data_IF_177414569285
#
_entry.id   IF_177414569285
#
_cell.length_a   1.000
_cell.length_b   1.000
_cell.length_c   1.000
_cell.angle_alpha   90.00
_cell.angle_beta   90.00
_cell.angle_gamma   90.00
#
_symmetry.space_group_name_H-M   'P 1'
#
loop_
_entity.id
_entity.type
_entity.pdbx_description
1 polymer ?
#
# COMPACT_ATOMS: atom_id res chain seq x y z
N UNK A 1 12.79 46.28 32.56
CA UNK A 1 11.80 44.61 32.30
C UNK A 1 12.22 44.29 30.76
N UNK A 2 13.46 43.18 30.32
CA UNK A 2 12.83 42.33 29.38
C UNK A 2 12.75 40.78 29.45
N UNK A 3 11.42 40.43 28.82
CA UNK A 3 10.95 39.22 28.90
C UNK A 3 12.28 38.50 28.46
N UNK A 4 12.83 37.68 28.36
CA UNK A 4 13.10 37.08 28.02
C UNK A 4 12.26 35.49 27.04
N UNK A 5 11.46 35.53 26.08
CA UNK A 5 10.88 34.76 25.61
C UNK A 5 12.04 33.34 25.52
N UNK A 6 11.92 32.18 26.13
CA UNK A 6 11.93 30.65 26.06
C UNK A 6 11.60 30.23 24.63
N UNK A 7 12.85 29.53 23.92
CA UNK A 7 12.61 29.18 22.94
C UNK A 7 11.60 27.56 23.50
N UNK A 8 10.38 28.20 22.75
CA UNK A 8 9.29 26.64 22.47
C UNK A 8 10.04 25.50 21.78
N UNK A 9 10.56 24.41 22.60
CA UNK A 9 11.01 23.22 21.68
C UNK A 9 9.75 22.75 20.92
N UNK A 10 9.59 22.74 20.10
CA UNK A 10 8.42 21.93 19.39
C UNK A 10 9.41 20.44 19.57
N UNK A 11 8.29 19.61 20.49
CA UNK A 11 8.65 18.46 20.41
C UNK A 11 8.81 17.34 19.07
N UNK A 12 9.92 16.96 18.32
CA UNK A 12 10.11 16.43 17.47
C UNK A 12 8.99 15.10 17.15
N UNK A 13 7.98 15.22 16.18
CA UNK A 13 7.29 13.65 16.46
C UNK A 13 7.59 12.41 16.65
N UNK A 14 7.28 11.40 17.83
CA UNK A 14 7.89 10.33 17.57
C UNK A 14 8.21 9.67 16.22
N UNK A 15 9.61 9.39 16.14
CA UNK A 15 9.74 8.55 15.03
C UNK A 15 9.50 7.73 14.61
N UNK A 16 8.32 6.77 14.12
CA UNK A 16 8.01 5.63 14.01
C UNK A 16 8.64 5.21 13.22
N UNK A 17 8.85 3.97 13.47
CA UNK A 17 9.95 3.03 13.03
C UNK A 17 9.24 2.09 11.67
N UNK A 18 9.15 2.55 10.77
CA UNK A 18 9.16 2.03 9.34
C UNK A 18 9.91 1.04 8.20
N UNK A 19 9.16 0.28 8.23
CA UNK A 19 10.27 -0.86 7.10
C UNK A 19 9.20 -1.04 6.35
N UNK A 20 9.63 -1.91 5.20
CA UNK A 20 9.07 -2.69 4.47
C UNK A 20 9.78 -4.01 3.91
N UNK A 21 8.75 -5.07 4.14
CA UNK A 21 8.93 -6.37 4.01
C UNK A 21 8.40 -6.83 2.67
N UNK A 22 8.64 -8.07 1.90
CA UNK A 22 8.01 -8.71 0.65
C UNK A 22 8.52 -10.00 1.52
N UNK A 23 7.31 -10.88 1.00
CA UNK A 23 7.43 -12.27 1.47
C UNK A 23 6.73 -13.29 0.50
N UNK A 24 7.24 -14.40 0.33
CA UNK A 24 6.80 -15.60 -0.86
C UNK A 24 5.28 -15.90 0.15
N UNK A 25 4.27 -15.72 -1.33
CA UNK A 25 2.89 -16.14 -0.53
C UNK A 25 2.57 -17.72 -0.08
N UNK A 26 3.33 -18.27 -0.76
CA UNK A 26 3.38 -20.06 -0.36
C UNK A 26 3.56 -20.22 1.62
N UNK A 27 3.42 -21.37 2.06
CA UNK A 27 3.80 -21.68 3.12
C UNK A 27 4.77 -21.60 3.91
N UNK A 28 5.81 -21.27 2.86
CA UNK A 28 7.54 -21.33 3.11
C UNK A 28 7.45 -19.99 4.01
N UNK A 29 6.60 -18.85 3.29
CA UNK A 29 7.05 -17.14 3.68
C UNK A 29 7.98 -16.97 3.97
N UNK A 30 8.79 -16.87 2.88
CA UNK A 30 10.45 -16.25 2.93
C UNK A 30 10.22 -14.91 2.77
N UNK A 31 11.17 -14.23 3.58
CA UNK A 31 11.23 -12.88 3.41
C UNK A 31 12.26 -12.73 1.71
N UNK A 32 11.64 -12.02 0.79
CA UNK A 32 12.35 -11.73 -0.40
C UNK A 32 13.52 -10.45 -0.60
N UNK A 33 12.36 -9.82 0.46
CA UNK A 33 13.45 -8.24 0.67
C UNK A 33 12.64 -8.06 2.10
N UNK A 34 13.40 -6.89 2.72
CA UNK A 34 13.65 -6.10 3.89
C UNK A 34 14.09 -5.16 3.78
N UNK A 35 13.74 -3.70 4.09
CA UNK A 35 14.38 -2.22 3.93
C UNK A 35 14.95 -2.06 5.35
N UNK A 36 16.33 -1.26 5.43
CA UNK A 36 16.93 -1.32 6.77
C UNK A 36 16.21 -0.47 7.97
N UNK A 37 14.93 -0.10 7.78
CA UNK A 37 14.20 0.42 8.89
C UNK A 37 14.10 -1.17 10.04
N UNK A 38 13.84 -2.31 9.31
CA UNK A 38 13.79 -3.26 10.14
C UNK A 38 14.90 -3.11 11.39
N UNK A 39 15.80 -2.52 11.17
CA UNK A 39 17.25 -2.72 11.97
C UNK A 39 16.64 -1.76 13.38
N UNK A 40 15.87 -0.71 12.78
CA UNK A 40 15.41 0.59 13.87
C UNK A 40 13.96 0.31 14.99
N UNK A 41 13.77 -0.58 13.95
CA UNK A 41 12.21 -1.36 14.59
C UNK A 41 12.65 -2.58 15.14
N UNK A 42 13.14 -3.45 15.08
CA UNK A 42 13.44 -5.19 15.33
C UNK A 42 14.62 -5.14 16.02
N UNK A 43 16.07 -4.14 15.41
CA UNK A 43 17.58 -5.05 15.92
C UNK A 43 17.90 -5.63 14.75
N UNK A 44 17.09 -6.16 13.39
CA UNK A 44 17.81 -6.89 13.27
C UNK A 44 18.56 -6.16 12.09
N UNK A 45 19.76 -7.16 11.41
CA UNK A 45 19.99 -6.57 9.50
C UNK A 45 19.02 -7.36 8.56
N UNK A 46 19.07 -6.41 7.70
CA UNK A 46 18.39 -7.09 6.38
C UNK A 46 18.64 -8.58 5.75
N UNK A 47 20.12 -8.51 5.88
CA UNK A 47 20.92 -9.15 5.50
C UNK A 47 20.83 -10.65 6.34
N UNK A 48 20.19 -10.62 7.61
CA UNK A 48 20.28 -11.72 8.54
C UNK A 48 18.87 -12.20 8.43
N UNK A 49 17.99 -11.31 7.54
CA UNK A 49 16.39 -11.86 7.32
C UNK A 49 16.12 -12.35 6.52
N UNK A 50 16.59 -11.94 4.93
CA UNK A 50 16.43 -12.41 3.64
C UNK A 50 16.37 -14.07 4.06
N UNK A 51 15.33 -14.82 3.16
CA UNK A 51 15.23 -15.94 3.20
C UNK A 51 15.12 -16.80 4.45
N UNK A 52 14.83 -15.63 5.56
CA UNK A 52 13.99 -16.54 6.64
C UNK A 52 12.56 -16.36 6.46
N UNK A 53 12.23 -17.78 6.90
CA UNK A 53 10.60 -18.09 7.10
C UNK A 53 9.98 -16.85 7.67
N UNK A 54 8.94 -15.79 7.49
CA UNK A 54 8.65 -14.64 7.95
C UNK A 54 7.57 -15.23 9.34
N UNK A 55 7.18 -16.09 9.14
CA UNK A 55 6.22 -16.83 10.59
C UNK A 55 7.22 -17.50 11.94
N UNK A 56 8.49 -17.55 11.39
CA UNK A 56 9.45 -17.82 12.88
C UNK A 56 9.41 -16.84 13.28
N UNK A 57 9.44 -15.62 13.21
CA UNK A 57 9.41 -14.41 13.60
C UNK A 57 8.01 -13.87 14.69
N UNK A 58 6.70 -14.83 14.41
CA UNK A 58 5.80 -14.63 15.25
C UNK A 58 5.81 -14.56 16.71
N UNK A 59 5.62 -13.59 17.68
CA UNK A 59 5.38 -13.76 18.79
C UNK A 59 3.76 -13.74 19.37
N UNK A 60 2.85 -13.95 18.78
CA UNK A 60 1.34 -14.03 19.64
C UNK A 60 1.55 -15.43 19.59
N UNK A 61 -0.18 -15.54 20.23
CA UNK A 61 0.05 -17.00 21.09
C UNK A 61 -1.03 -17.48 20.27
N UNK A 62 -1.37 -17.51 19.26
CA UNK A 62 -2.21 -18.37 18.04
C UNK A 62 -1.30 -19.10 17.11
N UNK A 63 -2.23 -19.87 16.50
CA UNK A 63 -1.69 -20.95 15.13
C UNK A 63 -0.81 -19.72 14.15
N UNK A 64 0.65 -19.95 14.06
CA UNK A 64 1.22 -19.33 13.19
C UNK A 64 0.41 -19.62 11.70
N UNK A 65 -0.23 -20.85 11.26
CA UNK A 65 -0.74 -21.34 9.98
C UNK A 65 -2.15 -20.08 9.78
N UNK A 66 -2.63 -19.38 11.15
CA UNK A 66 -3.81 -18.49 11.01
C UNK A 66 -3.08 -17.33 9.98
N UNK A 67 -2.02 -16.85 10.18
CA UNK A 67 -1.27 -15.56 9.23
C UNK A 67 -1.52 -15.74 7.82
N UNK A 68 -1.43 -17.34 7.32
CA UNK A 68 -1.38 -17.81 5.67
C UNK A 68 -2.89 -17.61 5.43
N UNK A 69 -3.68 -17.62 6.13
CA UNK A 69 -5.31 -17.54 6.02
C UNK A 69 -6.05 -15.73 5.78
N UNK A 70 -4.65 -14.95 6.41
CA UNK A 70 -5.26 -13.63 5.82
C UNK A 70 -5.05 -13.91 3.96
N UNK A 71 -4.48 -14.62 3.57
CA UNK A 71 -4.29 -14.12 1.99
C UNK A 71 -4.69 -15.36 1.57
N UNK A 72 -5.28 -16.84 1.92
CA UNK A 72 -6.00 -17.72 1.37
C UNK A 72 -7.45 -17.93 1.12
N UNK A 73 -7.65 -18.03 0.32
CA UNK A 73 -8.74 -18.14 0.20
C UNK A 73 -9.91 -19.40 0.67
N UNK A 74 -10.89 -19.11 1.08
CA UNK A 74 -11.91 -20.66 2.03
C UNK A 74 -12.48 -21.40 1.10
N UNK A 75 -11.53 -22.03 1.22
CA UNK A 75 -11.85 -23.61 0.55
C UNK A 75 -12.90 -24.14 0.57
N UNK A 76 -13.49 -24.01 1.76
CA UNK A 76 -14.62 -25.08 2.10
C UNK A 76 -16.27 -23.47 2.38
N UNK A 77 -16.32 -22.71 1.40
CA UNK A 77 -17.50 -22.48 0.64
C UNK A 77 -17.50 -23.73 -0.34
N UNK A 78 -18.57 -24.45 0.00
CA UNK A 78 -19.29 -25.56 -0.41
C UNK A 78 -19.47 -25.46 -2.53
N UNK A 79 -19.64 -27.00 -2.60
CA UNK A 79 -19.68 -26.34 -4.22
C UNK A 79 -21.25 -25.73 -4.86
N UNK A 80 -22.17 -25.26 -3.66
CA UNK A 80 -23.10 -24.95 -4.40
C UNK A 80 -23.25 -23.71 -4.81
N UNK A 81 -22.47 -22.84 -5.36
CA UNK A 81 -22.76 -21.85 -5.78
C UNK A 81 -21.31 -21.19 -7.04
N UNK A 82 -21.27 -22.60 -7.81
CA UNK A 82 -20.28 -22.12 -8.95
C UNK A 82 -20.45 -21.46 -9.95
N UNK A 83 -21.49 -20.53 -10.07
CA UNK A 83 -22.32 -19.10 -11.17
C UNK A 83 -21.96 -17.85 -11.26
N UNK A 84 -20.95 -17.63 -9.43
CA UNK A 84 -20.71 -16.38 -9.99
C UNK A 84 -19.32 -16.02 -9.66
N UNK A 85 -18.31 -15.77 -10.21
CA UNK A 85 -17.10 -14.87 -9.89
C UNK A 85 -16.84 -14.09 -9.46
N UNK A 86 -16.77 -14.67 -8.00
CA UNK A 86 -16.98 -13.83 -6.98
C UNK A 86 -15.47 -13.83 -6.80
N UNK A 87 -14.03 -13.16 -7.32
CA UNK A 87 -12.64 -13.08 -6.51
C UNK A 87 -12.67 -11.82 -5.99
N UNK A 88 -13.65 -12.13 -5.34
CA UNK A 88 -13.76 -11.13 -3.85
C UNK A 88 -12.53 -11.23 -2.92
N UNK A 89 -11.27 -11.54 -2.69
CA UNK A 89 -10.21 -11.56 -2.11
C UNK A 89 -10.06 -10.10 -2.01
N UNK A 90 -9.95 -9.54 -0.76
CA UNK A 90 -9.35 -8.25 -0.78
C UNK A 90 -8.17 -7.87 -0.70
N UNK A 91 -7.70 -7.08 -1.63
CA UNK A 91 -6.51 -6.82 -2.30
C UNK A 91 -4.89 -6.39 -0.54
N UNK A 92 -6.06 -5.99 0.10
CA UNK A 92 -5.12 -4.85 0.94
C UNK A 92 -5.35 -5.62 2.52
N UNK A 93 -4.99 -5.63 3.38
CA UNK A 93 -5.39 -5.89 4.38
C UNK A 93 -4.60 -5.20 5.67
N UNK A 94 -4.94 -4.45 6.48
CA UNK A 94 -4.81 -3.77 7.58
C UNK A 94 -4.90 -4.83 9.22
N UNK A 95 -3.73 -5.23 9.85
CA UNK A 95 -4.20 -6.03 11.11
C UNK A 95 -2.70 -5.74 12.09
N UNK A 96 -2.88 -5.90 13.30
CA UNK A 96 -2.10 -5.78 14.33
C UNK A 96 -1.15 -7.14 14.63
N UNK A 97 0.57 -7.15 14.76
CA UNK A 97 0.57 -8.63 15.30
C UNK A 97 1.93 -7.87 16.67
N UNK A 98 2.44 -9.37 17.21
CA UNK A 98 3.43 -9.50 17.90
C UNK A 98 4.56 -9.78 17.18
N UNK A 99 5.58 -9.47 16.89
CA UNK A 99 6.65 -10.00 16.45
C UNK A 99 7.98 -9.75 17.26
N UNK A 100 8.99 -11.08 17.37
CA UNK A 100 10.03 -11.30 18.32
C UNK A 100 11.28 -10.52 17.41
N UNK A 101 11.81 -9.46 18.34
CA UNK A 101 12.34 -8.79 18.05
C UNK A 101 13.88 -9.49 17.71
N UNK A 102 15.15 -8.67 18.07
CA UNK A 102 16.40 -9.26 17.81
C UNK A 102 16.78 -9.60 19.36
N UNK A 103 16.29 -8.99 20.08
CA UNK A 103 16.76 -9.38 21.61
C UNK A 103 16.17 -10.55 22.14
N UNK A 104 14.85 -11.10 21.11
CA UNK A 104 13.78 -12.38 21.87
C UNK A 104 12.39 -11.31 22.28
N UNK A 105 12.35 -9.84 22.57
CA UNK A 105 11.32 -8.92 23.15
C UNK A 105 10.15 -9.09 21.81
N UNK A 106 9.03 -9.32 22.53
CA UNK A 106 7.84 -8.94 21.72
C UNK A 106 8.03 -7.84 21.25
N UNK A 107 7.69 -7.12 19.70
CA UNK A 107 7.08 -5.60 19.89
C UNK A 107 6.03 -5.45 18.25
N UNK A 108 4.78 -4.44 19.07
CA UNK A 108 4.02 -5.06 18.13
C UNK A 108 4.23 -3.89 16.96
N UNK A 109 3.75 -4.61 15.92
CA UNK A 109 3.63 -3.59 14.67
C UNK A 109 2.10 -3.82 14.04
N UNK A 110 1.40 -2.55 13.18
CA UNK A 110 0.57 -2.50 12.42
C UNK A 110 1.11 -2.96 11.13
N UNK A 111 0.56 -3.82 10.35
CA UNK A 111 0.51 -4.19 9.23
C UNK A 111 -0.34 -3.84 8.04
N UNK A 112 0.14 -3.49 7.13
CA UNK A 112 -0.40 -3.54 6.02
C UNK A 112 -0.01 -3.55 4.58
N UNK A 113 -0.50 -4.94 4.57
CA UNK A 113 -0.23 -5.86 3.52
C UNK A 113 -0.79 -6.49 2.01
N UNK A 114 -0.38 -6.16 0.96
CA UNK A 114 -0.78 -6.18 -0.19
C UNK A 114 -0.70 -7.76 -0.72
N UNK A 115 -1.60 -8.55 -1.14
CA UNK A 115 -1.82 -9.58 -1.80
C UNK A 115 -1.63 -9.72 -3.17
N UNK A 116 -0.21 -9.62 -3.68
CA UNK A 116 0.46 -9.92 -4.97
C UNK A 116 -0.12 -11.77 -5.66
N UNK A 117 0.66 -12.02 -6.77
CA UNK A 117 -0.03 -13.31 -7.35
C UNK A 117 0.80 -14.52 -6.36
N UNK A 118 2.54 -14.01 -6.75
CA UNK A 118 3.33 -14.90 -6.26
C UNK A 118 4.11 -14.26 -4.53
N UNK A 119 3.62 -12.91 -4.08
CA UNK A 119 4.33 -12.57 -3.10
C UNK A 119 3.58 -11.78 -2.41
N UNK A 120 3.35 -11.03 -0.92
CA UNK A 120 3.26 -10.33 -0.05
C UNK A 120 3.95 -9.21 0.08
N UNK A 121 3.65 -8.09 -0.50
CA UNK A 121 4.34 -6.82 0.23
C UNK A 121 3.74 -6.38 1.57
N UNK A 122 4.63 -6.07 2.76
CA UNK A 122 4.07 -5.68 4.05
C UNK A 122 4.73 -4.62 4.47
N UNK A 123 3.67 -3.44 4.63
CA UNK A 123 4.24 -2.05 5.33
C UNK A 123 4.14 -2.49 6.58
N UNK A 124 5.51 -2.70 7.21
CA UNK A 124 5.15 -2.69 8.81
C UNK A 124 5.82 -1.18 9.58
N UNK A 125 4.82 -0.63 10.45
CA UNK A 125 5.15 0.08 11.04
C UNK A 125 5.46 -0.52 12.21
N UNK A 126 6.48 -0.79 13.31
CA UNK A 126 6.73 -1.03 14.93
C UNK A 126 6.94 0.51 15.36
N UNK A 127 6.17 -0.16 16.92
CA UNK A 127 5.96 0.31 18.24
C UNK A 127 6.54 -0.33 19.47
N UNK A 128 7.98 -0.09 19.58
CA UNK A 128 8.80 -0.67 20.62
C UNK A 128 8.52 0.01 21.86
N UNK A 129 7.94 1.40 21.86
CA UNK A 129 7.23 2.10 23.28
C UNK A 129 5.94 1.45 23.75
N UNK A 130 5.73 0.71 22.98
CA UNK A 130 4.20 -0.08 23.41
C UNK A 130 4.34 -1.41 24.16
N UNK A 131 3.83 -1.72 25.70
CA UNK A 131 4.09 -2.70 26.13
C UNK A 131 3.05 -3.89 25.32
N UNK A 132 3.79 -4.79 25.01
CA UNK A 132 2.90 -6.04 24.97
C UNK A 132 2.11 -6.48 25.52
N UNK A 133 0.99 -6.74 24.69
CA UNK A 133 -0.05 -7.07 24.62
C UNK A 133 -0.38 -8.90 24.21
N UNK A 134 -0.65 -9.78 24.52
CA UNK A 134 -1.24 -10.99 24.25
C UNK A 134 -2.17 -10.93 23.19
N UNK A 135 -2.06 -10.85 21.91
CA UNK A 135 -3.75 -11.19 21.29
C UNK A 135 -3.83 -12.42 21.23
N UNK A 136 -5.34 -12.78 21.78
CA UNK A 136 -6.14 -13.89 21.49
C UNK A 136 -6.41 -14.26 20.69
N UNK A 137 -6.67 -13.15 19.61
CA UNK A 137 -7.35 -13.09 18.22
C UNK A 137 -6.41 -12.26 17.15
N UNK A 138 -6.67 -13.27 16.29
CA UNK A 138 -5.94 -11.91 14.90
C UNK A 138 -7.64 -11.48 13.83
N UNK A 139 -7.55 -10.01 13.99
CA UNK A 139 -8.39 -9.00 13.43
C UNK A 139 -7.72 -8.75 12.50
N UNK A 140 -8.40 -8.86 10.90
CA UNK A 140 -8.13 -8.27 9.66
C UNK A 140 -8.78 -7.35 9.57
N UNK A 141 -8.63 -6.22 9.00
CA UNK A 141 -9.61 -5.26 8.30
C UNK A 141 -8.87 -5.08 6.90
N UNK A 142 -10.16 -5.56 5.69
CA UNK A 142 -9.57 -5.91 4.26
C UNK A 142 -10.03 -3.97 4.40
N UNK A 143 -8.77 -3.64 3.52
CA UNK A 143 -9.08 -2.04 3.13
C UNK A 143 -9.34 -2.26 1.48
N UNK A 144 -10.20 -2.83 1.08
CA UNK A 144 -11.07 -2.54 -0.05
C UNK A 144 -12.73 -1.47 0.55
N UNK A 145 -13.61 -1.45 -0.69
CA UNK A 145 -14.68 -0.27 -0.14
C UNK A 145 -16.27 -1.00 0.70
N UNK A 146 -15.63 -2.04 1.00
CA UNK A 146 -16.54 -2.91 2.14
C UNK A 146 -15.98 -2.55 3.25
N UNK A 147 -14.34 -2.07 3.59
CA UNK A 147 -14.15 -2.26 5.15
C UNK A 147 -14.20 -3.30 5.83
N UNK A 148 -14.58 -4.29 5.04
CA UNK A 148 -14.99 -5.60 6.05
C UNK A 148 -13.82 -5.67 7.21
N UNK A 149 -14.66 -6.03 8.37
CA UNK A 149 -13.71 -7.10 9.44
C UNK A 149 -13.70 -8.47 9.49
N UNK A 150 -12.33 -9.11 9.50
CA UNK A 150 -12.74 -10.41 9.96
C UNK A 150 -11.55 -11.02 10.78
N UNK A 151 -11.89 -12.12 11.65
CA UNK A 151 -11.64 -12.99 13.02
C UNK A 151 -10.85 -14.38 12.38
N UNK A 152 -9.59 -14.38 11.98
CA UNK A 152 -9.18 -15.28 11.51
C UNK A 152 -9.41 -16.57 12.18
N UNK A 153 -9.09 -16.36 13.86
CA UNK A 153 -8.51 -17.16 14.86
C UNK A 153 -9.81 -18.02 15.37
N UNK A 154 -11.27 -17.12 14.75
CA UNK A 154 -12.64 -17.90 15.28
C UNK A 154 -12.99 -18.43 14.04
N UNK A 155 -13.89 -19.86 14.39
CA UNK A 155 -14.59 -20.59 13.77
C UNK A 155 -15.78 -19.51 12.68
N UNK A 156 -15.51 -20.24 11.59
CA UNK A 156 -16.13 -18.93 10.49
C UNK A 156 -18.16 -18.94 10.74
N UNK A 157 -18.37 -20.71 11.51
CA UNK A 157 -19.86 -20.30 11.64
C UNK A 157 -20.34 -19.29 12.29
N UNK A 158 -19.52 -18.93 13.16
CA UNK A 158 -19.85 -17.53 14.31
C UNK A 158 -19.35 -16.30 13.92
N UNK A 159 -19.15 -16.43 12.73
CA UNK A 159 -18.58 -14.63 11.68
C UNK A 159 -20.38 -14.95 11.43
N UNK A 160 -20.46 -15.69 10.32
CA UNK A 160 -21.76 -15.51 9.34
C UNK A 160 -22.78 -15.22 10.51
N UNK A 161 -22.90 -16.53 11.82
CA UNK A 161 -23.93 -15.31 12.40
C UNK A 161 -24.27 -14.09 13.02
N UNK A 162 -22.79 -13.82 13.24
CA UNK A 162 -22.87 -12.37 13.73
C UNK A 162 -23.22 -11.10 12.64
N UNK A 163 -22.64 -11.37 11.15
CA UNK A 163 -22.71 -10.71 10.42
C UNK A 163 -24.60 -10.64 9.60
N UNK A 164 -25.48 -12.17 10.11
CA UNK A 164 -26.77 -11.81 9.89
C UNK A 164 -27.72 -11.15 11.26
N UNK A 165 -26.76 -11.04 12.59
CA UNK A 165 -27.24 -10.04 13.66
C UNK A 165 -26.98 -9.13 13.35
N UNK A 166 -25.69 -8.38 12.58
CA UNK A 166 -25.35 -7.15 12.27
C UNK A 166 -26.17 -6.42 11.34
N UNK A 167 -26.74 -7.21 9.88
CA UNK A 167 -27.28 -7.09 9.32
C UNK A 167 -28.82 -6.88 9.63
N UNK A 168 -29.06 -7.55 10.73
CA UNK A 168 -30.79 -6.76 10.87
C UNK A 168 -30.71 -5.97 12.11
N UNK A 169 -29.54 -5.13 12.63
CA UNK A 169 -29.23 -3.81 12.90
C UNK A 169 -30.22 -2.92 12.31
N UNK A 170 -30.99 -1.75 12.41
CA UNK A 170 -31.66 -0.87 12.08
C UNK A 170 -30.16 0.62 11.64
N UNK A 171 -29.89 0.60 10.24
CA UNK A 171 -28.75 1.49 10.07
C UNK A 171 -27.12 1.08 9.94
N UNK A 172 -27.85 -0.65 9.63
CA UNK A 172 -26.48 -1.62 9.12
C UNK A 172 -26.36 -1.29 7.69
N UNK A 173 -25.72 -0.49 6.87
CA UNK A 173 -25.15 -0.37 5.25
C UNK A 173 -24.54 -1.65 5.39
N UNK A 174 -25.02 -2.33 4.30
CA UNK A 174 -24.95 -3.10 3.52
C UNK A 174 -23.16 -2.29 2.81
N UNK A 175 -22.33 -3.57 2.70
CA UNK A 175 -21.15 -2.92 1.51
C UNK A 175 -21.73 -3.00 0.49
N UNK A 176 -21.60 -1.39 -0.39
CA UNK A 176 -22.26 -1.69 -1.57
C UNK A 176 -21.61 -1.74 -2.76
N UNK A 177 -20.32 -2.12 -2.70
CA UNK A 177 -19.19 -2.24 -3.47
C UNK A 177 -18.65 -3.68 -3.58
N UNK A 178 -18.78 -3.94 -4.50
CA UNK A 178 -18.09 -5.60 -4.95
C UNK A 178 -17.04 -4.79 -6.02
N UNK A 179 -15.79 -5.51 -5.85
CA UNK A 179 -14.55 -5.14 -6.95
C UNK A 179 -15.53 -6.31 -7.73
N UNK A 180 -15.13 -6.25 -8.80
CA UNK A 180 -15.43 -7.17 -10.00
C UNK A 180 -14.44 -6.89 -10.81
N UNK A 181 -13.69 -8.56 -11.03
CA UNK A 181 -12.45 -9.10 -11.41
C UNK A 181 -11.08 -8.90 -10.81
N UNK A 182 -10.09 -9.50 -10.80
CA UNK A 182 -8.39 -9.37 -10.70
C UNK A 182 -8.08 -8.35 -11.63
N UNK A 183 -7.26 -7.24 -10.38
CA UNK A 183 -6.97 -6.28 -10.54
C UNK A 183 -5.42 -6.13 -11.06
N UNK A 184 -5.12 -5.70 -11.91
CA UNK A 184 -3.72 -5.62 -12.31
C UNK A 184 -3.03 -4.94 -11.36
N UNK A 185 -2.02 -5.28 -10.32
CA UNK A 185 -0.90 -4.94 -9.08
C UNK A 185 0.64 -4.77 -9.53
N UNK A 186 1.09 -3.75 -9.34
CA UNK A 186 2.51 -3.55 -9.40
C UNK A 186 3.21 -3.07 -8.43
N UNK A 187 4.45 -3.80 -7.53
CA UNK A 187 4.91 -3.27 -6.62
C UNK A 187 5.91 -2.66 -6.79
N UNK A 188 6.29 -1.44 -6.83
CA UNK A 188 7.86 -0.23 -6.87
C UNK A 188 8.64 0.07 -5.98
N UNK A 189 10.06 -0.50 -5.66
CA UNK A 189 10.93 1.00 -4.53
C UNK A 189 11.62 1.45 -5.21
N UNK A 190 11.16 2.65 -4.91
CA UNK A 190 12.04 3.45 -5.61
C UNK A 190 13.53 4.20 -4.25
N UNK A 191 14.19 4.55 -5.01
CA UNK A 191 15.37 4.58 -4.40
C UNK A 191 15.26 6.07 -3.42
N UNK A 192 16.02 6.65 -2.11
CA UNK A 192 15.83 7.34 -1.21
C UNK A 192 15.45 8.95 -1.63
N UNK A 193 14.70 9.80 -1.80
CA UNK A 193 14.54 10.44 -2.12
C UNK A 193 16.04 11.68 -1.48
N UNK A 194 16.19 11.57 0.03
CA UNK A 194 17.28 12.18 0.27
C UNK A 194 18.88 12.02 0.39
N UNK A 195 19.15 10.49 -0.17
CA UNK A 195 20.62 10.47 -0.77
C UNK A 195 20.82 11.55 -2.01
N UNK A 196 19.81 12.37 -2.92
CA UNK A 196 19.72 12.91 -3.54
C UNK A 196 20.04 14.43 -3.49
N UNK A 197 19.43 15.20 -1.90
CA UNK A 197 19.33 16.60 -1.92
C UNK A 197 19.42 16.64 -0.38
N UNK A 198 20.84 17.49 -0.29
CA UNK A 198 20.29 18.65 0.88
C UNK A 198 19.31 19.55 0.08
N UNK A 199 18.76 19.93 0.78
CA UNK A 199 17.45 21.04 0.67
C UNK A 199 17.30 21.03 -1.13
N UNK A 200 15.14 21.31 -0.89
CA UNK A 200 14.64 21.52 -2.10
C UNK A 200 15.08 22.52 -3.34
N UNK A 201 16.45 23.27 -3.12
CA UNK A 201 16.69 24.00 -4.10
C UNK A 201 18.71 24.24 -4.24
N UNK A 202 19.15 22.72 -3.67
CA UNK A 202 20.08 22.04 -3.89
C UNK A 202 20.39 22.41 -5.45
N UNK A 203 21.92 21.95 -5.84
CA UNK A 203 22.09 21.67 -7.11
C UNK A 203 22.47 20.09 -7.48
N UNK A 204 21.17 19.24 -7.57
CA UNK A 204 21.71 18.02 -7.10
C UNK A 204 20.30 17.32 -7.68
N UNK A 205 18.97 18.64 -7.48
CA UNK A 205 17.58 17.57 -7.59
C UNK A 205 17.34 17.14 -9.12
N UNK A 206 16.99 16.08 -9.26
CA UNK A 206 16.58 14.76 -10.24
C UNK A 206 15.17 15.59 -10.49
N UNK A 207 15.09 16.22 -11.99
CA UNK A 207 14.09 16.38 -11.76
C UNK A 207 13.14 15.56 -12.74
N UNK A 208 13.81 14.45 -12.95
CA UNK A 208 12.90 13.30 -13.35
C UNK A 208 12.31 12.49 -12.21
N UNK A 209 12.35 12.60 -10.77
CA UNK A 209 12.52 12.34 -9.50
C UNK A 209 13.11 10.67 -9.65
N UNK A 210 12.63 10.01 -8.29
CA UNK A 210 13.68 9.20 -7.67
C UNK A 210 13.22 7.55 -8.88
N UNK A 211 14.60 6.73 -8.81
CA UNK A 211 14.74 5.61 -9.41
C UNK A 211 13.76 4.58 -9.22
N UNK A 212 13.11 3.75 -10.12
CA UNK A 212 12.50 2.11 -9.88
C UNK A 212 13.86 1.47 -9.41
N UNK A 213 14.44 1.41 -8.20
CA UNK A 213 15.99 0.18 -7.73
C UNK A 213 14.76 -1.15 -7.84
N UNK A 214 13.80 -1.54 -7.60
CA UNK A 214 13.12 -2.71 -7.70
C UNK A 214 11.53 -2.72 -8.12
N UNK A 215 11.13 -3.76 -9.38
CA UNK A 215 9.68 -3.77 -9.33
C UNK A 215 9.12 -5.27 -9.49
N UNK A 216 7.88 -5.08 -9.53
CA UNK A 216 7.20 -6.74 -9.64
C UNK A 216 7.23 -6.86 -10.87
N UNK A 217 7.16 -8.60 -11.49
CA UNK A 217 7.24 -8.65 -12.89
C UNK A 217 5.41 -8.34 -13.32
N UNK A 218 4.79 -8.37 -12.35
CA UNK A 218 2.62 -7.71 -12.49
C UNK A 218 3.24 -6.29 -13.22
N UNK A 219 4.14 -5.64 -13.40
CA UNK A 219 4.25 -4.16 -14.22
C UNK A 219 3.78 -4.43 -15.13
N UNK A 220 4.14 -5.15 -16.17
CA UNK A 220 3.83 -5.85 -17.23
C UNK A 220 2.61 -5.66 -17.59
N UNK A 221 1.82 -6.33 -16.45
CA UNK A 221 0.24 -6.49 -16.63
C UNK A 221 -0.78 -4.66 -16.16
N UNK A 222 0.49 -4.19 -15.62
CA UNK A 222 -0.14 -2.61 -15.57
C UNK A 222 0.09 -1.71 -16.41
N UNK A 223 1.13 -1.80 -16.86
CA UNK A 223 1.46 -1.10 -17.96
C UNK A 223 2.41 -1.14 -19.21
N UNK A 224 2.43 -2.29 -19.51
CA UNK A 224 2.97 -3.32 -21.11
C UNK A 224 4.09 -2.82 -21.07
N UNK A 225 4.96 -2.96 -20.09
CA UNK A 225 6.67 -2.68 -20.14
C UNK A 225 7.33 -4.11 -19.22
N UNK A 226 8.18 -4.08 -19.87
CA UNK A 226 9.24 -5.08 -19.63
C UNK A 226 9.70 -4.38 -17.89
N UNK A 227 10.04 -5.53 -17.55
CA UNK A 227 10.83 -5.55 -16.21
C UNK A 227 11.95 -4.82 -15.78
N UNK A 228 12.97 -5.07 -16.80
CA UNK A 228 14.37 -4.74 -17.63
C UNK A 228 14.44 -3.54 -17.96
N UNK A 229 13.40 -2.79 -18.53
CA UNK A 229 13.15 -1.16 -19.33
C UNK A 229 12.27 -0.01 -18.01
N UNK A 230 11.84 -0.93 -16.99
CA UNK A 230 11.65 -0.19 -15.73
C UNK A 230 12.31 -0.04 -14.81
N UNK A 231 13.21 -1.05 -14.79
CA UNK A 231 14.32 -1.18 -13.22
C UNK A 231 15.51 0.04 -13.59
N UNK A 232 15.44 0.54 -12.92
CA UNK A 232 16.83 2.04 -13.21
C UNK A 232 15.72 3.06 -13.78
N UNK A 233 14.69 2.88 -14.05
CA UNK A 233 14.20 4.25 -14.82
C UNK A 233 13.28 4.98 -13.87
N UNK A 234 13.28 6.30 -14.50
CA UNK A 234 13.04 7.61 -13.08
C UNK A 234 11.40 7.43 -13.22
N UNK A 235 10.94 7.30 -12.23
CA UNK A 235 9.46 6.95 -11.93
C UNK A 235 8.74 8.21 -12.19
N UNK A 236 8.95 9.24 -12.25
CA UNK A 236 8.22 10.49 -13.04
C UNK A 236 8.16 10.54 -13.97
N UNK A 237 8.96 9.86 -14.90
CA UNK A 237 8.68 9.40 -16.10
C UNK A 237 7.66 8.63 -17.03
N UNK A 238 7.13 7.78 -15.90
CA UNK A 238 6.37 6.64 -15.98
C UNK A 238 4.49 7.51 -15.71
N UNK A 239 4.71 8.92 -14.93
CA UNK A 239 3.62 9.27 -14.59
C UNK A 239 3.35 9.88 -15.64
N UNK A 240 1.73 10.02 -16.19
CA UNK A 240 1.02 10.69 -17.12
C UNK A 240 1.62 12.57 -16.86
N UNK A 241 2.24 13.00 -18.20
CA UNK A 241 2.31 14.26 -17.88
C UNK A 241 1.86 15.55 -16.78
N UNK A 242 0.35 15.62 -16.79
CA UNK A 242 -0.59 15.97 -16.59
C UNK A 242 -0.83 15.84 -15.11
N UNK A 243 -0.03 14.84 -14.85
CA UNK A 243 0.05 14.42 -12.91
C UNK A 243 1.33 14.52 -12.33
N UNK A 244 2.40 14.49 -13.18
CA UNK A 244 3.48 14.23 -12.23
C UNK A 244 3.63 15.74 -11.56
N UNK A 245 2.98 16.93 -11.46
CA UNK A 245 2.97 17.97 -10.26
C UNK A 245 2.27 17.56 -8.53
N UNK A 246 0.91 17.12 -9.15
CA UNK A 246 0.29 16.27 -8.28
C UNK A 246 1.30 14.99 -7.26
N UNK A 247 1.72 14.10 -8.18
CA UNK A 247 2.44 13.01 -7.43
C UNK A 247 3.75 13.38 -7.19
N UNK A 248 4.64 14.63 -7.36
CA UNK A 248 5.70 15.25 -6.43
C UNK A 248 4.70 15.82 -5.47
N UNK A 249 4.27 16.31 -5.02
CA UNK A 249 3.43 17.08 -3.88
C UNK A 249 2.83 15.51 -2.88
N UNK A 250 2.80 14.68 -3.57
CA UNK A 250 2.31 12.81 -2.77
C UNK A 250 3.94 13.11 -2.20
N UNK A 251 4.72 12.47 -3.17
CA UNK A 251 6.12 12.32 -2.65
C UNK A 251 6.62 13.32 -1.22
N UNK A 252 6.29 14.22 -1.53
CA UNK A 252 6.72 15.16 -0.37
C UNK A 252 5.99 15.19 0.80
N UNK A 253 4.88 15.17 0.80
CA UNK A 253 4.01 14.31 2.03
C UNK A 253 4.28 12.99 2.47
N UNK A 254 4.43 12.38 1.68
CA UNK A 254 5.18 10.71 2.09
C UNK A 254 6.31 10.94 2.77
N UNK A 255 7.60 11.44 2.56
CA UNK A 255 8.80 12.10 2.70
C UNK A 255 8.35 12.68 4.67
N UNK A 256 7.38 13.51 4.58
CA UNK A 256 6.78 14.28 5.96
C UNK A 256 5.63 13.17 6.77
N UNK A 257 5.66 12.07 6.46
CA UNK A 257 4.42 11.01 7.03
C UNK A 257 5.33 9.90 7.45
N UNK A 258 4.37 9.82 8.72
CA UNK A 258 5.48 8.04 9.56
C UNK A 258 4.40 7.04 8.43
N UNK A 259 2.75 7.39 8.52
CA UNK A 259 2.17 6.56 7.96
C UNK A 259 2.08 6.58 6.44
N UNK A 260 1.51 5.50 5.87
CA UNK A 260 0.32 4.74 5.03
C UNK A 260 0.01 6.09 3.64
N UNK A 261 0.62 6.85 3.13
CA UNK A 261 -0.37 7.64 2.19
C UNK A 261 -1.36 7.14 0.88
N UNK A 262 -2.23 7.31 0.63
CA UNK A 262 -2.96 7.23 -0.93
C UNK A 262 -3.19 7.67 -1.61
N UNK A 263 -3.11 8.03 -2.75
CA UNK A 263 -3.19 8.93 -3.89
C UNK A 263 -3.03 8.42 -5.09
N UNK A 264 -4.45 9.03 -6.22
CA UNK A 264 -4.95 8.64 -7.71
C UNK A 264 -3.84 9.12 -8.19
N UNK A 265 -3.26 8.84 -9.42
CA UNK A 265 -3.09 9.62 -10.46
C UNK A 265 -2.55 8.36 -12.07
N UNK A 266 -2.90 8.76 -12.81
CA UNK A 266 -2.50 8.04 -14.26
C UNK A 266 -0.95 7.73 -14.37
N UNK A 267 -0.70 6.30 -15.00
CA UNK A 267 0.68 6.35 -15.61
C UNK A 267 0.35 6.16 -17.12
N UNK A 268 1.29 6.42 -17.75
CA UNK A 268 1.62 6.20 -19.18
C UNK A 268 1.88 4.17 -19.45
N UNK A 269 0.45 4.15 -20.46
CA UNK A 269 -0.10 2.52 -20.62
C UNK A 269 1.21 2.03 -20.76
N UNK A 270 1.59 2.36 -22.22
CA UNK A 270 2.62 2.32 -23.18
C UNK A 270 4.23 2.95 -23.06
N UNK A 271 4.87 2.33 -22.05
CA UNK A 271 6.16 3.71 -22.24
C UNK A 271 7.33 2.63 -23.06
N UNK A 272 7.28 3.12 -23.90
CA UNK A 272 8.36 2.68 -25.01
C UNK A 272 9.64 3.29 -24.72
N UNK A 273 10.32 2.71 -23.84
CA UNK A 273 11.57 3.56 -23.46
C UNK A 273 12.85 2.74 -24.32
N UNK A 274 13.58 3.82 -24.77
CA UNK A 274 14.75 3.76 -25.62
C UNK A 274 15.38 4.59 -24.99
N UNK A 275 16.87 4.19 -24.73
CA UNK A 275 17.80 5.14 -24.54
C UNK A 275 17.37 6.15 -23.12
N UNK A 276 16.47 5.62 -21.96
CA UNK A 276 16.70 6.59 -21.22
C UNK A 276 15.38 7.52 -21.34
N UNK A 277 14.19 7.53 -22.64
CA UNK A 277 13.31 8.54 -23.03
C UNK A 277 11.94 7.67 -23.72
N UNK A 278 10.65 7.95 -23.27
CA UNK A 278 9.96 7.55 -23.99
C UNK A 278 9.18 8.10 -25.30
N UNK A 279 9.23 6.82 -26.49
CA UNK A 279 9.78 7.07 -27.86
C UNK A 279 8.08 7.09 -28.00
N UNK A 280 6.78 7.33 -27.61
CA UNK A 280 5.34 7.51 -28.08
C UNK A 280 5.16 8.64 -27.78
N UNK A 281 4.79 9.14 -28.65
CA UNK A 281 3.66 10.55 -28.82
C UNK A 281 3.14 10.62 -27.58
N UNK A 282 2.60 11.85 -26.82
CA UNK A 282 2.15 11.96 -25.44
C UNK A 282 0.30 11.99 -25.95
N UNK A 283 0.14 12.27 -26.88
CA UNK A 283 -1.06 12.09 -27.90
C UNK A 283 -1.91 11.08 -28.06
N UNK A 284 -0.73 9.87 -28.36
CA UNK A 284 -0.96 8.49 -28.93
C UNK A 284 -1.21 7.30 -28.00
N UNK A 285 -0.89 7.98 -26.66
CA UNK A 285 -0.69 6.95 -25.39
C UNK A 285 -1.84 7.12 -24.69
N UNK A 286 -2.27 5.73 -24.51
CA UNK A 286 -3.44 5.76 -23.63
C UNK A 286 -2.87 5.84 -21.95
N UNK A 287 -3.65 6.69 -20.78
CA UNK A 287 -3.12 6.14 -19.60
C UNK A 287 -3.98 4.67 -18.80
N UNK A 288 -3.24 4.93 -17.59
CA UNK A 288 -3.42 3.79 -17.29
C UNK A 288 -4.12 4.98 -15.34
N UNK A 289 -5.34 4.79 -14.71
CA UNK A 289 -5.25 5.02 -13.91
C UNK A 289 -4.72 4.50 -12.69
N UNK A 290 -4.05 4.69 -12.14
CA UNK A 290 -3.79 3.80 -10.97
C UNK A 290 -4.35 4.16 -9.27
N UNK A 291 -4.86 3.41 -8.40
CA UNK A 291 -4.43 3.89 -7.30
C UNK A 291 -3.10 3.40 -6.27
N UNK A 292 -2.24 4.50 -5.65
CA UNK A 292 -1.16 4.19 -5.02
C UNK A 292 -1.43 3.95 -3.96
N UNK A 293 -0.68 2.92 -2.90
CA UNK A 293 -0.63 3.25 -1.60
C UNK A 293 0.73 3.10 -1.23
N UNK A 294 1.62 4.39 -0.57
CA UNK A 294 2.79 4.52 -0.26
C UNK A 294 3.47 4.52 0.84
N UNK A 295 4.79 4.13 0.98
CA UNK A 295 5.16 4.58 2.43
C UNK A 295 6.87 4.96 2.33
N UNK A 296 6.89 6.08 2.28
CA UNK A 296 8.56 6.29 3.10
C UNK A 296 8.79 5.68 3.92
N UNK A 297 10.02 4.91 4.14
CA UNK A 297 11.70 4.58 4.84
C UNK A 297 12.63 5.20 4.97
N UNK A 298 13.30 5.30 5.37
CA UNK A 298 14.97 6.12 5.55
C UNK A 298 15.76 5.33 4.36
N UNK A 299 15.60 4.43 3.74
CA UNK A 299 16.42 3.94 2.34
C UNK A 299 15.55 4.52 1.22
N UNK A 300 14.25 4.93 1.11
CA UNK A 300 13.82 4.29 -0.29
C UNK A 300 12.14 4.76 0.17
N UNK A 301 11.00 4.83 -0.81
CA UNK A 301 9.73 4.47 -1.06
C UNK A 301 9.53 3.08 -1.57
N UNK A 302 8.60 2.77 -0.93
CA UNK A 302 7.40 1.84 -1.47
C UNK A 302 6.39 2.45 -2.07
N UNK A 303 5.58 2.05 -3.36
CA UNK A 303 4.53 2.25 -3.84
C UNK A 303 4.07 0.71 -4.30
N UNK A 304 3.08 0.59 -3.70
CA UNK A 304 1.57 -0.15 -5.03
C UNK A 304 0.80 0.32 -5.46
N UNK A 305 0.82 -0.15 -6.49
CA UNK A 305 -0.05 0.74 -7.77
C UNK A 305 -1.15 -0.85 -7.79
N UNK A 306 -2.75 -0.06 -8.26
CA UNK A 306 -3.25 -0.97 -8.40
C UNK A 306 -4.20 -0.15 -9.56
N UNK A 307 -3.94 -1.38 -10.59
CA UNK A 307 -5.00 -0.62 -11.74
C UNK A 307 -6.53 -0.42 -11.78
N UNK A 308 -7.13 0.88 -11.63
CA UNK A 308 -8.49 1.29 -11.86
C UNK A 308 -8.99 0.85 -12.87
N UNK A 309 -8.61 1.73 -13.76
CA UNK A 309 -8.81 1.62 -15.23
C UNK A 309 -7.85 2.36 -16.03
N UNK A 310 -8.19 1.86 -17.40
CA UNK A 310 -7.48 2.62 -18.61
C UNK A 310 -8.44 3.78 -19.25
N UNK A 311 -7.92 4.61 -19.65
CA UNK A 311 -8.69 5.85 -20.30
C UNK A 311 -7.68 6.10 -21.94
N UNK A 312 -8.56 6.29 -22.44
CA UNK A 312 -7.55 6.95 -23.92
C UNK A 312 -6.96 7.82 -24.12
N UNK A 313 -5.97 8.53 -24.79
CA UNK A 313 -4.59 9.14 -25.21
C UNK A 313 -5.28 10.90 -24.60
N UNK A 314 -4.39 11.14 -24.05
CA UNK A 314 -4.91 12.80 -23.91
C UNK A 314 -5.42 13.39 -24.86
N UNK A 315 -6.00 14.48 -24.96
CA UNK A 315 -6.68 15.50 -26.19
C UNK A 315 -6.44 17.13 -25.82
N UNK A 316 -5.79 17.60 -26.69
CA UNK A 316 -4.78 18.96 -26.32
C UNK A 316 -5.95 19.71 -26.76
N UNK A 317 -6.11 21.68 -26.52
CA UNK A 317 -6.43 22.40 -27.11
C UNK A 317 -5.91 22.96 -28.17
N UNK A 318 -6.26 23.67 -28.69
CA UNK A 318 -5.09 24.40 -29.26
C UNK A 318 -4.11 25.11 -29.14
N UNK A 319 -4.59 25.67 -27.88
CA UNK A 319 -2.81 26.56 -27.10
C UNK A 319 -2.19 25.64 -26.09
N UNK A 320 -2.18 23.88 -26.74
CA UNK A 320 -1.47 22.82 -26.52
C UNK A 320 -1.56 22.66 -24.51
N UNK A 321 -2.89 22.97 -24.11
CA UNK A 321 -2.83 23.05 -22.74
C UNK A 321 -3.93 21.12 -22.44
N UNK A 322 -3.84 20.04 -21.80
CA UNK A 322 -4.76 19.53 -21.66
C UNK A 322 -5.94 20.08 -21.46
N UNK A 323 -6.76 18.62 -22.12
CA UNK A 323 -8.25 19.15 -21.81
C UNK A 323 -8.43 17.77 -21.32
N UNK A 324 -8.98 19.16 -19.74
CA UNK A 324 -9.15 17.72 -19.08
C UNK A 324 -10.60 17.04 -19.39
N UNK A 325 -10.91 15.85 -19.98
CA UNK A 325 -12.20 15.26 -19.99
C UNK A 325 -12.39 14.82 -17.84
N UNK A 326 -13.30 15.06 -18.05
CA UNK A 326 -13.84 14.50 -16.45
C UNK A 326 -13.17 13.41 -15.93
N UNK A 327 -12.13 12.50 -16.24
CA UNK A 327 -11.76 11.11 -15.87
C UNK A 327 -11.20 10.95 -14.93
N UNK A 328 -11.45 12.11 -13.87
CA UNK A 328 -11.20 11.71 -12.19
C UNK A 328 -12.54 11.51 -12.01
N UNK A 329 -13.83 12.75 -12.41
CA UNK A 329 -15.26 12.28 -12.24
C UNK A 329 -15.85 10.92 -12.62
N UNK A 330 -16.43 10.22 -11.92
CA UNK A 330 -17.13 9.08 -11.69
C UNK A 330 -18.38 8.67 -11.97
N UNK A 331 -18.33 9.60 -13.00
CA UNK A 331 -19.78 10.31 -14.28
C UNK A 331 -20.00 9.35 -15.32
N UNK A 332 -18.90 8.37 -16.02
CA UNK A 332 -19.42 7.43 -17.08
C UNK A 332 -19.64 6.12 -16.39
N UNK A 333 -21.42 6.85 -16.75
CA UNK A 333 -22.19 5.39 -15.64
C UNK A 333 -22.17 4.09 -16.38
N UNK A 334 -21.09 3.58 -16.68
CA UNK A 334 -20.98 2.12 -16.30
C UNK A 334 -19.95 1.92 -15.44
N UNK A 335 -18.80 2.55 -15.33
CA UNK A 335 -17.88 1.98 -14.09
C UNK A 335 -18.25 2.59 -12.96
N UNK A 336 -19.07 1.94 -11.80
CA UNK A 336 -19.32 1.90 -10.38
C UNK A 336 -17.93 1.84 -9.57
N UNK A 337 -16.87 2.46 -10.06
CA UNK A 337 -15.68 1.98 -8.96
C UNK A 337 -15.38 3.40 -8.26
N UNK A 338 -16.00 3.80 -7.20
CA UNK A 338 -15.90 4.95 -6.13
C UNK A 338 -14.24 4.42 -5.74
N UNK A 339 -13.01 5.46 -5.90
CA UNK A 339 -11.77 5.53 -5.07
C UNK A 339 -11.93 5.34 -3.68
N UNK A 340 -10.80 4.15 -3.14
CA UNK A 340 -10.70 3.79 -2.03
C UNK A 340 -10.30 5.26 -1.01
N UNK A 341 -10.12 6.60 -1.77
CA UNK A 341 -9.49 7.46 -1.16
C UNK A 341 -10.87 8.55 -0.73
N UNK A 342 -11.87 8.46 -1.18
CA UNK A 342 -13.28 8.71 -1.45
C UNK A 342 -14.05 7.93 -0.58
N UNK A 343 -13.81 6.98 0.11
CA UNK A 343 -14.32 6.03 0.89
C UNK A 343 -13.13 6.35 2.13
N UNK A 344 -12.32 6.49 2.60
CA UNK A 344 -11.47 6.53 3.71
C UNK A 344 -11.36 8.16 4.32
N UNK A 345 -11.55 9.41 2.73
CA UNK A 345 -10.95 10.55 4.05
C UNK A 345 -12.44 10.88 4.32
N UNK A 346 -14.07 10.15 4.12
CA UNK A 346 -15.46 10.26 4.08
C UNK A 346 -15.85 9.80 5.67
N UNK A 347 -15.00 8.50 6.34
CA UNK A 347 -15.10 8.10 7.68
C UNK A 347 -13.87 8.81 8.61
N UNK A 348 -14.71 9.55 9.69
CA UNK A 348 -14.14 10.15 10.63
C UNK A 348 -13.58 8.69 11.74
N UNK A 349 -13.80 8.06 11.56
CA UNK A 349 -13.44 6.45 12.40
C UNK A 349 -12.32 5.63 12.12
N UNK A 350 -11.81 5.81 10.70
CA UNK A 350 -10.65 5.29 10.16
C UNK A 350 -9.16 6.36 10.43
N UNK A 351 -9.63 6.80 11.73
CA UNK A 351 -8.48 7.42 12.39
C UNK A 351 -7.97 6.47 13.24
N UNK A 352 -7.36 5.12 12.73
CA UNK A 352 -6.86 3.78 13.31
C UNK A 352 -6.17 3.66 14.57
N UNK A 353 -6.20 4.78 15.56
CA UNK A 353 -6.12 4.14 17.27
C UNK A 353 -7.18 3.18 17.28
N UNK A 354 -7.27 1.93 17.57
CA UNK A 354 -7.62 0.55 18.26
C UNK A 354 -8.23 1.53 19.74
N UNK A 355 -9.57 0.99 19.93
CA UNK A 355 -9.86 1.68 21.47
C UNK A 355 -8.61 2.07 22.42
N UNK A 356 -8.33 0.82 22.32
CA UNK A 356 -6.93 0.06 23.75
C UNK A 356 -5.74 1.40 23.46
N UNK A 357 -5.66 1.85 22.36
CA UNK A 357 -4.31 2.51 22.24
C UNK A 357 -4.38 3.83 21.94
N UNK A 358 -5.60 4.35 22.45
CA UNK A 358 -6.39 5.86 23.36
C UNK A 358 -5.81 6.05 24.79
N UNK A 359 -4.18 6.20 25.05
CA UNK A 359 -4.08 6.66 26.73
C UNK A 359 -3.50 7.82 26.51
#
# INVERSE_FOLDING_TARGET
MGSSEEPTVHATPPRRHTYIAIHTRDDAAKFLYLSSGVRQGMGFEPSQLVSQCALDFAADAYDVHDYLKIYKRDSNRGPMDEDENDDSDGDAYMWYVNIKSASGTPVLHRMVSFKCDSSVLVVCIAFPDLPFEAKHALEVQLLDGSMEHRNITHPEETQVQRQRRLASQPGYRSSKYTIRNSQAKAVLMLESPEEVCGGIFGPGYRVNGPHIAFVTGSVSNLIDADISDVMQYPFLKLVAPEDVTHVSKYFERLAESTDVLFENFALIKHPHIIEGDIFVRDEENPRVVVECLGAAVDDGVAILLRRLREVPAPKRDSLGNYIHTSIYSNNNGDDNSTSLFDMISSDPETTDLPGWSRV
#
